data_IF_193919985763
#
_entry.id   IF_193919985763
#
_cell.length_a   1.000
_cell.length_b   1.000
_cell.length_c   1.000
_cell.angle_alpha   90.00
_cell.angle_beta   90.00
_cell.angle_gamma   90.00
#
_symmetry.space_group_name_H-M   'P 1'
#
loop_
_entity.id
_entity.type
_entity.pdbx_description
1 polymer ?
#
# COMPACT_ATOMS: atom_id res chain seq x y z
N UNK A 1 -20.32 52.27 -36.84
CA UNK A 1 -21.03 51.67 -36.09
C UNK A 1 -20.00 50.43 -35.78
N UNK A 2 -18.98 50.34 -35.14
CA UNK A 2 -18.56 48.95 -34.84
C UNK A 2 -19.02 48.04 -34.08
N UNK A 3 -18.89 46.72 -34.24
CA UNK A 3 -19.40 45.42 -33.40
C UNK A 3 -18.61 45.62 -32.27
N UNK A 4 -18.79 45.33 -30.96
CA UNK A 4 -18.11 45.27 -29.86
C UNK A 4 -18.04 43.39 -29.93
N UNK A 5 -16.52 42.87 -29.93
CA UNK A 5 -16.30 41.70 -30.18
C UNK A 5 -16.24 41.51 -28.33
N UNK A 6 -17.42 40.83 -27.72
CA UNK A 6 -17.43 39.95 -26.41
C UNK A 6 -16.12 39.00 -26.17
N UNK A 7 -15.43 39.37 -26.20
CA UNK A 7 -14.11 38.07 -25.97
C UNK A 7 -14.40 37.32 -24.67
N UNK A 8 -15.45 35.92 -24.55
CA UNK A 8 -15.76 35.55 -23.82
C UNK A 8 -14.24 34.48 -23.23
N UNK A 9 -13.64 35.17 -21.94
CA UNK A 9 -12.47 34.04 -21.68
C UNK A 9 -13.09 33.23 -20.99
N UNK A 10 -13.32 32.04 -21.31
CA UNK A 10 -13.98 30.72 -20.85
C UNK A 10 -12.86 30.31 -19.95
N UNK A 11 -12.33 30.70 -18.76
CA UNK A 11 -11.83 30.28 -17.64
C UNK A 11 -12.05 28.46 -16.97
N UNK A 12 -11.35 27.49 -18.14
CA UNK A 12 -10.99 27.01 -18.01
C UNK A 12 -10.30 26.13 -16.94
N UNK A 13 -10.78 26.09 -15.95
CA UNK A 13 -10.37 25.91 -14.98
C UNK A 13 -9.88 24.60 -15.05
N UNK A 14 -8.87 24.34 -15.33
CA UNK A 14 -8.06 23.06 -15.01
C UNK A 14 -7.71 22.72 -13.53
N UNK A 15 -8.99 21.72 -13.13
CA UNK A 15 -8.68 20.63 -11.64
C UNK A 15 -7.46 19.85 -12.59
N UNK A 16 -6.27 20.23 -12.07
CA UNK A 16 -5.04 19.15 -12.04
C UNK A 16 -5.44 17.99 -11.13
N UNK A 17 -6.16 16.86 -11.72
CA UNK A 17 -6.50 15.86 -10.52
C UNK A 17 -5.02 15.52 -10.22
N UNK A 18 -5.48 15.13 -8.79
CA UNK A 18 -3.70 14.69 -7.89
C UNK A 18 -3.88 13.25 -8.44
N UNK A 19 -3.08 12.75 -9.77
CA UNK A 19 -2.82 11.51 -10.53
C UNK A 19 -2.27 10.75 -8.94
N UNK A 20 -2.97 9.75 -9.03
CA UNK A 20 -3.13 8.87 -7.50
C UNK A 20 -2.85 7.36 -8.65
N UNK A 21 -2.00 6.83 -8.27
CA UNK A 21 -1.89 5.69 -8.58
C UNK A 21 -1.46 4.46 -7.56
N UNK A 22 -2.94 3.32 -7.29
CA UNK A 22 -3.15 2.48 -7.18
C UNK A 22 -2.73 1.28 -7.35
N UNK A 23 -2.04 0.48 -6.11
CA UNK A 23 -1.36 -0.96 -6.50
C UNK A 23 -2.29 -1.83 -5.33
N UNK A 24 -2.39 -2.96 -5.84
CA UNK A 24 -2.71 -4.19 -5.17
C UNK A 24 -2.22 -5.27 -5.30
N UNK A 25 -1.77 -6.73 -4.86
CA UNK A 25 -1.19 -7.70 -5.50
C UNK A 25 -2.32 -8.63 -6.21
N UNK A 26 -2.95 -8.21 -6.05
CA UNK A 26 -4.90 -9.45 -6.43
C UNK A 26 -5.19 -8.91 -6.96
N UNK A 27 -6.33 -9.34 -8.55
CA UNK A 27 -7.29 -9.13 -8.42
C UNK A 27 -8.67 -9.23 -7.76
N UNK A 28 -8.74 -9.62 -6.68
CA UNK A 28 -9.67 -10.13 -5.72
C UNK A 28 -9.53 -8.65 -4.67
N UNK A 29 -8.51 -8.29 -4.59
CA UNK A 29 -8.31 -7.29 -3.37
C UNK A 29 -8.66 -6.08 -4.15
N UNK A 30 -8.38 -5.96 -5.53
CA UNK A 30 -9.21 -4.84 -6.36
C UNK A 30 -10.53 -5.25 -6.82
N UNK A 31 -11.23 -6.04 -6.80
CA UNK A 31 -12.38 -6.26 -7.36
C UNK A 31 -13.61 -4.94 -6.88
N UNK A 32 -13.61 -4.19 -6.33
CA UNK A 32 -14.36 -3.24 -5.29
C UNK A 32 -14.04 -1.75 -6.05
N UNK A 33 -12.34 -1.51 -6.34
CA UNK A 33 -12.05 -0.49 -6.78
C UNK A 33 -12.36 0.25 -8.39
N UNK A 34 -13.04 1.08 -8.53
CA UNK A 34 -13.71 2.02 -9.56
C UNK A 34 -12.78 1.89 -10.63
N UNK A 35 -12.74 1.21 -11.95
CA UNK A 35 -11.78 0.72 -12.82
C UNK A 35 -11.54 2.25 -13.48
N UNK A 36 -12.51 3.65 -13.04
CA UNK A 36 -11.33 4.62 -13.62
C UNK A 36 -10.32 4.92 -12.81
N UNK A 37 -9.90 4.13 -11.61
CA UNK A 37 -8.73 4.46 -11.08
C UNK A 37 -7.43 4.24 -11.47
N UNK A 38 -6.43 4.94 -11.84
CA UNK A 38 -5.13 4.23 -12.39
C UNK A 38 -5.00 3.13 -11.62
N UNK A 39 -4.74 2.07 -11.69
CA UNK A 39 -4.45 0.75 -10.81
C UNK A 39 -3.41 -0.16 -11.64
N UNK A 40 -2.78 -0.73 -11.22
CA UNK A 40 -1.67 -1.54 -11.20
C UNK A 40 -1.60 -2.80 -10.52
N UNK A 41 -2.02 -4.19 -10.80
CA UNK A 41 -1.81 -5.63 -10.16
C UNK A 41 -0.59 -5.90 -10.37
N UNK A 42 -0.30 -5.75 -8.95
CA UNK A 42 1.81 -6.61 -9.24
C UNK A 42 1.56 -7.71 -8.99
N UNK A 43 1.08 -8.97 -8.81
CA UNK A 43 1.58 -10.41 -8.30
C UNK A 43 1.97 -10.66 -6.81
N UNK A 44 1.58 -11.75 -6.01
CA UNK A 44 1.66 -12.02 -4.80
C UNK A 44 3.67 -11.36 -4.34
N UNK A 45 4.21 -11.31 -3.65
CA UNK A 45 5.31 -11.34 -3.11
C UNK A 45 6.29 -10.03 -3.45
N UNK A 46 7.55 -10.29 -2.55
CA UNK A 46 8.43 -8.63 -2.46
C UNK A 46 8.89 -8.50 -4.14
N UNK A 47 9.98 -9.82 -4.84
CA UNK A 47 9.89 -9.69 -6.30
C UNK A 47 9.10 -9.18 -7.43
N UNK A 48 7.59 -9.80 -7.24
CA UNK A 48 6.52 -9.44 -8.15
C UNK A 48 6.77 -7.79 -7.88
N UNK A 49 5.80 -7.41 -6.74
CA UNK A 49 5.94 -6.20 -6.49
C UNK A 49 6.88 -5.00 -6.96
N UNK A 50 7.98 -5.28 -6.63
CA UNK A 50 9.29 -4.68 -6.48
C UNK A 50 9.09 -4.41 -8.33
N UNK A 51 9.22 -5.57 -9.08
CA UNK A 51 9.41 -5.33 -10.69
C UNK A 51 8.43 -5.06 -11.10
N UNK A 52 7.08 -5.13 -11.01
CA UNK A 52 5.72 -4.29 -11.67
C UNK A 52 5.92 -2.91 -11.48
N UNK A 53 5.96 -2.62 -10.41
CA UNK A 53 6.00 -0.99 -10.02
C UNK A 53 7.01 -0.73 -10.58
N UNK A 54 8.09 -1.15 -10.17
CA UNK A 54 9.49 -0.34 -10.83
C UNK A 54 9.21 0.04 -12.73
N UNK A 55 8.88 -1.08 -13.23
CA UNK A 55 8.62 -0.98 -14.75
C UNK A 55 7.41 0.23 -15.08
N UNK A 56 6.58 -0.09 -14.22
CA UNK A 56 5.65 1.01 -14.51
C UNK A 56 6.52 2.24 -14.11
N UNK A 57 6.74 2.40 -13.31
CA UNK A 57 6.64 3.75 -12.92
C UNK A 57 8.65 4.55 -13.98
N UNK A 58 9.09 3.45 -14.34
CA UNK A 58 10.05 3.71 -15.26
C UNK A 58 9.66 3.95 -16.90
N UNK A 59 8.55 3.34 -17.21
CA UNK A 59 7.76 3.67 -18.03
C UNK A 59 6.72 4.87 -18.52
N UNK A 60 6.56 5.40 -17.60
CA UNK A 60 5.59 6.56 -17.24
C UNK A 60 6.40 7.73 -17.66
N UNK A 61 5.56 8.63 -18.56
CA UNK A 61 5.81 9.95 -19.30
C UNK A 61 5.80 10.87 -17.81
N UNK A 62 4.85 10.78 -17.14
CA UNK A 62 4.56 11.59 -15.76
C UNK A 62 4.55 10.59 -14.54
N UNK A 63 5.32 10.79 -13.58
CA UNK A 63 5.25 10.20 -12.36
C UNK A 63 3.94 10.47 -11.45
N UNK A 64 3.19 9.35 -11.08
CA UNK A 64 2.26 10.07 -9.84
C UNK A 64 2.67 10.62 -8.75
N UNK A 65 1.52 11.12 -8.21
CA UNK A 65 1.77 12.48 -7.49
C UNK A 65 1.54 11.68 -5.57
N UNK A 66 1.22 10.64 -5.84
CA UNK A 66 1.09 9.68 -5.07
C UNK A 66 1.15 8.10 -5.38
N UNK A 67 1.05 6.69 -4.79
CA UNK A 67 1.16 5.69 -4.72
C UNK A 67 -0.25 5.18 -3.51
N UNK A 68 -1.25 4.59 -3.76
CA UNK A 68 -1.75 4.03 -2.65
C UNK A 68 -1.64 2.42 -2.72
N UNK A 69 -1.10 1.87 -2.16
CA UNK A 69 -1.41 0.37 -2.32
C UNK A 69 -2.49 0.12 -0.99
N UNK A 70 -2.81 -1.02 -1.44
CA UNK A 70 -4.33 -1.69 -0.93
C UNK A 70 -4.07 -3.03 -0.85
N UNK A 71 -4.52 -3.85 0.50
CA UNK A 71 -4.39 -5.82 0.24
C UNK A 71 -4.93 -5.97 1.61
N UNK A 72 -5.34 -7.00 1.38
CA UNK A 72 -4.72 -7.91 2.92
C UNK A 72 -3.80 -7.88 3.37
N UNK A 73 -4.11 -7.96 5.12
CA UNK A 73 -2.69 -8.64 6.00
C UNK A 73 -3.19 -9.04 7.16
N UNK A 74 -2.58 -10.28 7.62
CA UNK A 74 -2.79 -11.29 8.70
C UNK A 74 -2.08 -10.47 9.92
N UNK A 75 -3.18 -10.71 10.95
CA UNK A 75 -2.84 -10.31 12.04
C UNK A 75 -2.03 -10.91 13.17
N UNK A 76 -0.61 -9.87 13.73
CA UNK A 76 -0.01 -10.81 14.67
C UNK A 76 -0.26 -10.99 15.84
N UNK A 77 -1.38 -9.79 16.60
CA UNK A 77 -2.06 -9.46 18.11
C UNK A 77 -3.22 -9.45 17.71
N UNK A 78 -4.30 -10.32 16.90
CA UNK A 78 -5.65 -10.10 17.18
C UNK A 78 -6.20 -8.97 16.61
N UNK A 79 -5.75 -8.17 16.07
CA UNK A 79 -6.70 -6.89 15.45
C UNK A 79 -7.64 -7.52 14.49
N UNK A 80 -8.48 -6.31 13.73
CA UNK A 80 -9.63 -6.40 13.10
C UNK A 80 -9.55 -5.27 12.63
N UNK A 81 -10.59 -4.90 11.41
CA UNK A 81 -10.73 -4.26 10.47
C UNK A 81 -9.78 -3.47 9.72
N UNK A 82 -9.25 -2.10 9.33
CA UNK A 82 -8.44 -1.62 8.48
C UNK A 82 -7.73 -0.58 8.90
N UNK A 83 -6.35 -0.40 8.46
CA UNK A 83 -5.58 0.46 9.24
C UNK A 83 -4.63 0.89 7.94
N UNK A 84 -4.09 1.91 8.69
CA UNK A 84 -3.44 2.99 7.47
C UNK A 84 -1.50 2.31 8.44
N UNK A 85 -0.85 2.07 7.20
CA UNK A 85 0.25 1.82 7.74
C UNK A 85 1.43 2.72 7.96
N UNK A 86 1.78 2.88 9.55
CA UNK A 86 2.97 4.14 9.62
C UNK A 86 4.13 3.66 9.46
N UNK A 87 4.71 2.30 9.36
CA UNK A 87 6.47 1.57 9.68
C UNK A 87 5.91 0.55 9.02
N UNK A 88 7.06 -0.12 8.41
CA UNK A 88 6.79 -0.98 7.53
C UNK A 88 8.40 -1.59 7.20
N UNK A 89 9.13 -2.63 7.46
CA UNK A 89 9.69 -3.68 7.60
C UNK A 89 9.95 -4.56 7.29
N UNK A 90 10.94 -4.80 6.48
CA UNK A 90 11.14 -6.53 5.62
C UNK A 90 11.28 -7.23 6.94
N UNK A 91 10.61 -8.47 7.38
CA UNK A 91 11.15 -9.48 8.19
C UNK A 91 12.02 -10.71 8.02
N UNK A 92 11.91 -11.32 6.66
CA UNK A 92 12.77 -12.03 6.44
C UNK A 92 14.00 -11.88 5.92
N UNK A 93 14.81 -10.27 6.26
CA UNK A 93 15.82 -10.32 5.64
C UNK A 93 16.72 -9.58 6.99
N UNK A 94 17.76 -10.19 7.19
CA UNK A 94 18.39 -10.72 8.34
C UNK A 94 19.58 -9.39 8.41
N UNK A 95 18.53 -7.65 8.31
CA UNK A 95 19.79 -6.74 8.58
C UNK A 95 20.69 -6.75 9.24
N UNK A 96 20.87 -7.12 10.57
CA UNK A 96 21.30 -7.07 11.65
C UNK A 96 22.93 -7.71 11.29
N UNK A 97 23.00 -8.94 10.76
CA UNK A 97 23.71 -9.56 10.53
C UNK A 97 24.52 -9.12 9.20
N UNK A 98 24.07 -8.07 8.47
CA UNK A 98 24.32 -7.35 7.42
C UNK A 98 25.16 -6.29 7.89
N UNK A 99 24.56 -5.18 8.89
CA UNK A 99 25.09 -4.48 9.83
C UNK A 99 27.03 -5.15 10.35
N UNK A 100 26.68 -6.25 11.12
CA UNK A 100 27.84 -6.25 11.69
C UNK A 100 28.82 -6.82 10.65
N UNK A 101 28.52 -7.48 9.16
CA UNK A 101 29.54 -7.79 8.06
C UNK A 101 30.26 -6.26 8.03
N UNK A 102 29.08 -5.23 7.47
CA UNK A 102 29.72 -3.99 6.55
C UNK A 102 30.44 -2.97 7.35
N UNK A 103 30.21 -3.22 9.02
CA UNK A 103 30.42 -2.56 9.81
C UNK A 103 29.75 -0.98 10.15
N UNK A 104 28.56 -0.86 9.30
CA UNK A 104 27.82 0.29 9.53
C UNK A 104 26.25 0.04 9.02
N UNK A 105 25.54 0.98 9.80
CA UNK A 105 24.35 0.98 10.05
C UNK A 105 23.42 0.43 8.35
N UNK A 106 22.44 -0.42 8.74
CA UNK A 106 21.59 -1.22 7.35
C UNK A 106 20.36 -1.02 7.85
N UNK A 107 19.72 0.02 7.34
CA UNK A 107 18.01 0.54 7.56
C UNK A 107 17.08 -0.21 7.17
N UNK A 108 15.96 -0.92 7.96
CA UNK A 108 15.35 -1.79 7.38
C UNK A 108 13.81 -1.86 7.46
N UNK A 109 13.54 -0.23 7.92
CA UNK A 109 12.29 0.26 8.47
C UNK A 109 12.10 1.50 7.55
N UNK A 110 10.94 1.63 6.81
CA UNK A 110 10.10 3.00 6.11
C UNK A 110 9.06 3.60 6.88
N UNK A 111 9.47 4.82 7.64
CA UNK A 111 8.65 5.61 8.08
C UNK A 111 7.62 6.38 7.00
N UNK A 112 5.92 5.98 7.40
CA UNK A 112 4.71 6.34 6.44
C UNK A 112 4.83 7.74 6.88
N UNK A 113 4.24 8.82 6.50
CA UNK A 113 3.50 10.09 6.76
C UNK A 113 2.05 9.53 6.68
N UNK A 114 1.19 9.74 8.02
CA UNK A 114 -0.81 8.78 7.80
C UNK A 114 -1.24 10.16 7.24
N UNK A 115 -2.15 9.71 6.27
CA UNK A 115 -3.00 10.96 5.49
C UNK A 115 -4.68 10.56 6.10
N UNK A 116 -4.94 9.49 5.98
CA UNK A 116 -6.42 8.97 6.78
C UNK A 116 -6.55 9.20 8.17
N UNK A 117 -7.79 9.41 8.32
CA UNK A 117 -8.41 9.09 10.24
C UNK A 117 -8.63 7.51 10.37
N UNK A 118 -7.78 6.42 9.83
CA UNK A 118 -7.94 5.11 10.08
C UNK A 118 -7.02 4.82 11.12
N UNK A 119 -7.33 3.91 12.11
CA UNK A 119 -6.13 4.24 13.34
C UNK A 119 -4.86 3.41 12.61
N UNK A 120 -3.64 3.52 13.18
CA UNK A 120 -2.58 2.94 12.63
C UNK A 120 -2.07 1.86 12.68
N UNK A 121 -0.81 1.20 12.32
CA UNK A 121 -0.32 -0.11 12.60
C UNK A 121 0.86 -0.50 12.02
N UNK A 122 1.96 -0.83 12.24
CA UNK A 122 3.63 -1.39 12.12
C UNK A 122 3.09 -2.37 10.97
N UNK A 123 3.66 -2.63 9.98
CA UNK A 123 3.58 -4.09 9.12
C UNK A 123 4.86 -4.59 8.62
N UNK A 124 5.14 -6.03 9.14
CA UNK A 124 5.99 -6.56 8.82
C UNK A 124 5.61 -7.19 7.05
N UNK A 125 7.01 -7.37 6.20
CA UNK A 125 6.88 -7.76 5.18
C UNK A 125 7.67 -8.83 4.91
N UNK A 126 7.19 -9.92 4.07
CA UNK A 126 8.16 -10.78 3.78
C UNK A 126 7.34 -12.16 2.97
N UNK A 127 8.33 -12.70 2.06
CA UNK A 127 7.99 -13.71 0.85
C UNK A 127 7.54 -15.24 1.94
N UNK A 128 7.66 -15.02 2.76
CA UNK A 128 7.12 -16.26 4.08
C UNK A 128 5.95 -16.17 4.21
N UNK A 129 4.66 -16.80 4.35
CA UNK A 129 3.52 -16.77 4.43
C UNK A 129 3.14 -17.33 6.16
N UNK A 130 2.82 -16.27 6.65
CA UNK A 130 3.32 -16.75 8.16
C UNK A 130 1.91 -17.55 8.80
N UNK A 131 2.12 -18.42 8.87
CA UNK A 131 1.43 -19.53 9.63
C UNK A 131 1.24 -20.05 10.76
N UNK A 132 2.53 -20.18 11.18
CA UNK A 132 3.33 -20.59 12.49
C UNK A 132 3.11 -19.83 13.74
N UNK A 133 3.11 -20.27 14.74
CA UNK A 133 3.09 -19.38 16.58
C UNK A 133 4.02 -18.97 16.49
N UNK A 134 5.25 -19.37 16.57
CA UNK A 134 6.74 -18.87 17.10
C UNK A 134 7.28 -17.47 16.07
N UNK A 135 6.78 -17.75 15.02
CA UNK A 135 7.17 -16.51 13.77
C UNK A 135 5.83 -15.76 14.18
N UNK A 136 4.93 -15.56 14.52
CA UNK A 136 3.80 -14.90 15.00
C UNK A 136 4.36 -14.06 15.90
N UNK A 137 4.65 -14.94 16.96
CA UNK A 137 4.88 -14.21 18.37
C UNK A 137 5.73 -13.52 18.19
N UNK A 138 6.92 -13.69 17.41
CA UNK A 138 8.64 -12.88 17.40
C UNK A 138 7.90 -11.84 16.75
N UNK A 139 7.48 -11.26 15.70
CA UNK A 139 6.99 -10.65 14.73
C UNK A 139 6.12 -10.10 15.51
N UNK A 140 5.14 -10.22 16.14
CA UNK A 140 4.21 -9.09 17.14
C UNK A 140 4.47 -8.53 18.05
N UNK A 141 6.04 -8.52 18.54
CA UNK A 141 6.90 -7.84 19.41
C UNK A 141 7.16 -6.36 18.52
N UNK A 142 7.00 -6.10 17.43
CA UNK A 142 7.40 -5.59 16.60
C UNK A 142 6.91 -4.85 15.27
N UNK A 143 5.32 -5.39 15.26
CA UNK A 143 4.87 -5.00 14.50
C UNK A 143 3.23 -5.77 14.70
N UNK A 144 1.44 -4.92 14.31
CA UNK A 144 0.86 -5.71 14.40
C UNK A 144 -0.07 -6.71 13.08
N UNK A 145 0.58 -6.03 11.97
CA UNK A 145 0.24 -6.81 11.22
C UNK A 145 1.44 -7.74 9.95
N UNK A 146 1.43 -8.32 8.99
CA UNK A 146 2.00 -8.89 8.34
C UNK A 146 1.50 -9.20 6.92
N UNK A 147 2.37 -8.93 5.53
CA UNK A 147 2.11 -8.72 4.62
C UNK A 147 3.17 -9.61 3.68
N UNK A 148 3.10 -9.63 2.62
CA UNK A 148 3.61 -9.96 1.21
C UNK A 148 4.71 -8.95 0.11
N UNK A 149 3.93 -7.55 0.34
CA UNK A 149 4.28 -6.87 -0.50
C UNK A 149 4.50 -5.09 -0.15
N UNK A 150 4.01 -4.45 0.86
CA UNK A 150 3.85 -3.42 1.50
C UNK A 150 5.53 -2.84 1.63
N UNK A 151 6.41 -3.47 1.98
CA UNK A 151 7.67 -2.64 2.07
C UNK A 151 8.31 -2.55 0.56
N UNK A 152 8.09 -3.69 -0.18
CA UNK A 152 8.69 -3.68 -1.62
C UNK A 152 7.66 -2.42 -2.40
N UNK A 153 6.97 -2.36 -2.00
CA UNK A 153 5.79 -0.95 -2.84
C UNK A 153 6.23 -0.02 -2.14
N UNK A 154 6.64 0.48 -0.57
CA UNK A 154 7.28 1.50 -0.29
C UNK A 154 8.74 2.23 -0.17
N UNK A 155 9.64 1.35 -0.48
CA UNK A 155 10.97 0.98 -1.30
C UNK A 155 10.99 1.66 -2.53
N UNK A 156 10.15 1.25 -3.71
CA UNK A 156 10.18 1.52 -4.59
C UNK A 156 9.57 2.95 -4.71
N UNK A 157 8.65 3.65 -4.17
CA UNK A 157 7.60 4.69 -3.80
C UNK A 157 9.43 5.72 -3.32
N UNK A 158 9.85 5.39 -2.47
CA UNK A 158 10.82 5.92 -2.41
C UNK A 158 11.83 6.27 -2.35
N UNK A 159 12.38 5.37 -3.57
CA UNK A 159 13.24 5.71 -4.61
C UNK A 159 12.60 6.26 -5.67
N UNK A 160 11.65 6.25 -6.35
CA UNK A 160 11.37 6.95 -7.08
C UNK A 160 10.82 8.92 -6.59
N UNK A 161 11.13 8.82 -5.44
CA UNK A 161 10.10 9.78 -4.11
C UNK A 161 8.81 10.48 -4.61
N UNK A 162 8.89 9.29 -4.44
CA UNK A 162 6.54 9.19 -4.95
C UNK A 162 6.44 8.99 -2.96
N UNK A 163 5.30 9.69 -2.45
CA UNK A 163 5.19 9.52 -1.27
C UNK A 163 3.97 8.49 -1.41
N UNK A 164 4.35 7.45 -0.27
CA UNK A 164 3.46 6.18 -0.73
C UNK A 164 2.20 6.38 1.06
N UNK A 165 1.11 5.59 0.55
CA UNK A 165 0.30 5.46 1.37
C UNK A 165 -0.11 3.85 1.32
N UNK A 166 0.29 3.29 2.51
CA UNK A 166 -0.44 1.65 2.43
C UNK A 166 -1.67 1.64 3.45
N UNK A 167 -2.72 1.28 2.98
CA UNK A 167 -3.66 0.68 3.06
C UNK A 167 -4.42 -1.20 3.43
N UNK A 168 -4.21 -1.16 5.05
CA UNK A 168 -4.32 -2.82 4.70
C UNK A 168 -5.85 -3.49 5.72
N UNK A 169 -6.32 -4.62 5.38
CA UNK A 169 -7.75 -4.99 6.11
C UNK A 169 -6.77 -6.18 6.52
N UNK A 170 -7.16 -6.45 7.77
CA UNK A 170 -6.61 -7.81 8.40
C UNK A 170 -7.97 -8.64 7.65
N UNK A 171 -6.78 -9.80 7.14
CA UNK A 171 -8.21 -10.71 6.29
C UNK A 171 -8.14 -12.57 7.73
N UNK A 172 -7.00 -12.29 8.24
CA UNK A 172 -6.93 -13.89 9.40
C UNK A 172 -5.97 -13.35 10.21
N UNK A 173 -5.57 -14.12 11.06
CA UNK A 173 -4.86 -14.19 12.31
C UNK A 173 -3.46 -14.60 12.02
N UNK A 174 -2.76 -14.82 10.99
CA UNK A 174 -1.32 -15.73 10.62
C UNK A 174 -1.43 -16.56 11.52
N UNK A 175 -2.00 -17.61 11.57
CA UNK A 175 -2.34 -18.80 12.25
C UNK A 175 -2.65 -20.03 11.61
N UNK A 176 -2.39 -21.19 11.81
CA UNK A 176 -2.69 -22.06 11.05
C UNK A 176 -4.21 -22.26 10.08
N UNK A 177 -4.65 -21.98 10.03
CA UNK A 177 -6.01 -21.38 9.69
C UNK A 177 -5.95 -20.41 8.61
N UNK A 178 -4.92 -19.58 8.73
CA UNK A 178 -5.03 -18.31 7.59
C UNK A 178 -5.28 -18.56 6.23
N UNK A 179 -4.37 -19.98 5.73
CA UNK A 179 -4.58 -20.29 3.87
C UNK A 179 -6.10 -20.80 3.79
N UNK A 180 -6.73 -21.17 4.99
CA UNK A 180 -7.61 -21.84 4.22
C UNK A 180 -8.94 -20.76 4.65
N UNK A 181 -8.36 -19.54 5.49
CA UNK A 181 -9.92 -18.79 5.00
C UNK A 181 -9.16 -17.03 4.28
N UNK A 182 -8.47 -17.11 4.03
CA UNK A 182 -7.65 -16.35 3.25
C UNK A 182 -8.80 -15.80 2.25
N UNK A 183 -9.13 -16.65 1.07
CA UNK A 183 -9.94 -16.22 -0.11
C UNK A 183 -11.34 -15.85 0.44
N UNK A 184 -12.35 -16.60 1.14
CA UNK A 184 -13.24 -16.09 1.45
C UNK A 184 -12.74 -14.78 2.31
N UNK A 185 -11.53 -14.26 2.94
CA UNK A 185 -11.77 -13.06 3.48
C UNK A 185 -11.51 -11.93 2.63
N UNK A 186 -10.86 -11.79 1.34
CA UNK A 186 -10.45 -11.26 0.14
C UNK A 186 -11.87 -10.70 -0.24
N UNK A 187 -12.83 -11.45 -0.45
CA UNK A 187 -14.07 -11.03 -1.22
C UNK A 187 -14.86 -10.52 -0.40
N UNK A 188 -15.15 -10.96 1.65
CA UNK A 188 -16.15 -10.02 1.65
C UNK A 188 -15.19 -8.87 2.34
N UNK A 189 -14.15 -8.53 2.01
CA UNK A 189 -13.47 -7.38 2.75
C UNK A 189 -12.92 -6.30 1.82
N UNK A 190 -13.30 -7.04 0.72
CA UNK A 190 -12.89 -5.81 -0.92
C UNK A 190 -13.90 -4.59 -0.78
N UNK A 191 -15.06 -4.99 -0.08
CA UNK A 191 -16.28 -3.98 -0.40
C UNK A 191 -15.92 -2.40 0.88
N UNK A 192 -15.15 -3.04 2.31
CA UNK A 192 -15.11 -2.43 3.27
C UNK A 192 -13.66 -1.58 2.25
N UNK A 193 -12.62 -2.77 1.83
CA UNK A 193 -11.11 -1.88 1.43
C UNK A 193 -11.51 -0.50 0.10
N UNK A 194 -12.39 -0.82 -0.40
CA UNK A 194 -13.02 0.23 -1.60
C UNK A 194 -13.79 1.18 -0.69
N UNK A 195 -14.31 0.99 0.30
CA UNK A 195 -15.08 2.55 0.87
C UNK A 195 -13.38 3.02 1.24
N UNK A 196 -12.73 2.50 2.12
CA UNK A 196 -11.85 3.33 2.87
C UNK A 196 -10.88 3.79 1.94
N UNK A 197 -10.76 3.01 0.55
CA UNK A 197 -10.28 3.72 -0.47
C UNK A 197 -10.97 5.47 -1.13
N UNK A 198 -12.00 4.97 -1.15
CA UNK A 198 -12.88 6.67 -1.70
C UNK A 198 -12.80 7.20 -0.27
N UNK A 199 -12.93 7.28 0.63
CA UNK A 199 -12.78 8.04 1.64
C UNK A 199 -11.59 8.87 1.74
N UNK A 200 -10.46 7.96 1.51
CA UNK A 200 -9.12 8.68 1.39
C UNK A 200 -8.54 9.26 0.30
N UNK A 201 -9.45 9.01 -1.24
CA UNK A 201 -9.23 9.93 -2.16
C UNK A 201 -9.88 11.28 -1.88
N UNK A 202 -11.39 11.02 -1.23
CA UNK A 202 -12.03 12.79 -0.99
C UNK A 202 -11.52 13.18 -0.25
N UNK A 203 -10.32 12.57 0.65
CA UNK A 203 -9.82 13.63 1.23
C UNK A 203 -8.23 14.19 0.67
N UNK A 204 -8.10 13.25 0.26
CA UNK A 204 -6.54 13.93 -0.51
C UNK A 204 -6.97 15.16 -1.62
N UNK A 205 -8.53 14.97 -2.44
CA UNK A 205 -8.29 15.58 -3.23
C UNK A 205 -9.26 17.22 -2.46
N UNK A 206 -9.42 17.11 -1.58
CA UNK A 206 -9.43 18.61 -0.61
C UNK A 206 -8.24 19.11 0.04
N UNK A 207 -7.02 18.45 -0.04
CA UNK A 207 -5.69 19.20 0.68
C UNK A 207 -5.37 19.88 -0.77
#
# INVERSE_FOLDING_TARGET
MPAQHVNKIIDTLVYNETMILYVSATQGEAAQVPSDYPLIVTGIGIIRATLALTEYLARADELPERIINFGTAGSLSGNTGIFEIDHVFQHDFDHKVIEQIIGKPFPNGIDLPTVSTLPTAHLATGDSFINDPDTRARLAQQAQLCDMEGYAIAFVAQHFGIPCTLIKQVSDNADDAAADTWVDAVDRGAQDLAGAIRTLNQRLNRL
#
